data_IF_418281881102
#
_entry.id   IF_418281881102
#
_cell.length_a   1.000
_cell.length_b   1.000
_cell.length_c   1.000
_cell.angle_alpha   90.00
_cell.angle_beta   90.00
_cell.angle_gamma   90.00
#
_symmetry.space_group_name_H-M   'P 1'
#
loop_
_entity.id
_entity.type
_entity.pdbx_description
1 polymer ?
#
# COMPACT_ATOMS: atom_id res chain seq x y z
N UNK A 1 42.46 -12.49 34.19
CA UNK A 1 41.33 -13.34 33.85
C UNK A 1 40.17 -12.30 33.67
N UNK A 2 39.73 -12.95 32.57
CA UNK A 2 38.20 -12.71 31.99
C UNK A 2 38.31 -13.51 31.15
N UNK A 3 36.49 -13.69 31.38
CA UNK A 3 35.92 -14.23 29.88
C UNK A 3 34.86 -13.77 29.37
N UNK A 4 35.26 -13.53 28.29
CA UNK A 4 34.10 -12.96 27.16
C UNK A 4 32.93 -13.96 27.44
N UNK A 5 31.76 -13.61 27.39
CA UNK A 5 30.35 -13.98 26.64
C UNK A 5 30.08 -13.59 25.23
N UNK A 6 30.82 -14.95 24.54
CA UNK A 6 29.93 -14.99 22.90
C UNK A 6 28.74 -14.86 23.13
N UNK A 7 27.75 -13.99 22.64
CA UNK A 7 26.16 -14.32 22.05
C UNK A 7 26.51 -15.14 20.91
N UNK A 8 25.75 -16.39 20.63
CA UNK A 8 25.65 -16.86 19.23
C UNK A 8 24.35 -16.08 19.10
N UNK A 9 24.05 -15.94 17.76
CA UNK A 9 22.38 -15.53 17.49
C UNK A 9 21.61 -16.99 17.75
N UNK A 10 20.63 -17.07 17.59
CA UNK A 10 19.28 -17.95 17.44
C UNK A 10 19.17 -18.47 15.99
N UNK A 11 19.26 -19.89 15.69
CA UNK A 11 18.97 -20.36 14.19
C UNK A 11 17.72 -20.09 14.36
N UNK A 12 17.26 -19.61 12.72
CA UNK A 12 15.68 -19.45 12.48
C UNK A 12 16.13 -21.15 11.98
N UNK A 13 14.55 -21.87 12.84
CA UNK A 13 13.88 -22.85 12.88
C UNK A 13 13.24 -23.17 11.48
N UNK A 14 13.59 -24.36 11.08
CA UNK A 14 12.51 -24.58 9.19
C UNK A 14 11.03 -24.28 9.44
N UNK A 15 10.31 -23.05 8.75
CA UNK A 15 9.22 -23.35 8.15
C UNK A 15 9.21 -24.61 7.22
N UNK A 16 8.78 -25.77 7.51
CA UNK A 16 7.77 -26.70 6.53
C UNK A 16 7.06 -26.05 6.07
N UNK A 17 7.12 -25.82 4.58
CA UNK A 17 5.30 -25.70 4.29
C UNK A 17 5.25 -27.21 3.41
N UNK A 18 4.36 -27.40 3.69
CA UNK A 18 4.14 -28.70 2.71
C UNK A 18 3.48 -28.67 1.43
N UNK A 19 4.54 -28.59 0.95
CA UNK A 19 3.65 -28.83 -0.81
C UNK A 19 2.91 -30.27 -0.69
N UNK A 20 1.79 -30.02 -0.63
CA UNK A 20 0.62 -30.75 -1.18
C UNK A 20 0.65 -30.73 -2.83
N UNK A 21 1.45 -31.54 -3.42
CA UNK A 21 1.76 -32.26 -5.02
C UNK A 21 0.38 -32.97 -4.84
N UNK A 22 -0.76 -31.91 -4.95
CA UNK A 22 -1.72 -33.10 -5.55
C UNK A 22 -2.03 -33.54 -7.74
N UNK A 23 -1.44 -34.66 -7.50
CA UNK A 23 -1.34 -34.99 -8.89
C UNK A 23 -2.65 -35.65 -9.18
N UNK A 24 -3.69 -34.90 -10.05
CA UNK A 24 -4.93 -36.03 -10.16
C UNK A 24 -4.41 -35.97 -11.18
N UNK A 25 -4.23 -37.52 -11.67
CA UNK A 25 -4.20 -38.46 -12.97
C UNK A 25 -5.05 -38.77 -13.18
N UNK A 26 -6.49 -37.89 -14.24
CA UNK A 26 -7.61 -39.01 -14.16
C UNK A 26 -6.84 -39.62 -15.81
N UNK A 27 -7.54 -40.83 -15.44
CA UNK A 27 -7.24 -41.65 -17.34
C UNK A 27 -8.56 -40.90 -18.14
N UNK A 28 -8.49 -41.20 -18.96
CA UNK A 28 -9.50 -41.06 -20.31
C UNK A 28 -10.09 -42.20 -20.65
N UNK A 29 -11.59 -42.00 -20.27
CA UNK A 29 -12.54 -43.41 -20.15
C UNK A 29 -13.33 -42.41 -21.54
N UNK A 30 -13.33 -43.90 -22.25
CA UNK A 30 -14.34 -43.45 -23.80
C UNK A 30 -15.63 -43.99 -23.58
N UNK A 31 -16.85 -43.32 -23.89
CA UNK A 31 -18.13 -43.62 -23.08
C UNK A 31 -18.07 -44.88 -24.21
N UNK A 32 -18.63 -46.08 -23.94
CA UNK A 32 -19.42 -47.51 -23.97
C UNK A 32 -20.55 -47.42 -25.32
N UNK A 33 -21.26 -46.40 -25.36
CA UNK A 33 -22.29 -45.85 -25.77
C UNK A 33 -23.06 -45.11 -27.06
N UNK A 34 -21.80 -44.31 -27.31
CA UNK A 34 -22.25 -42.85 -28.15
C UNK A 34 -21.34 -42.67 -29.29
N UNK A 35 -19.57 -43.18 -28.91
CA UNK A 35 -18.72 -42.55 -29.92
C UNK A 35 -18.39 -41.15 -30.25
N UNK A 36 -19.35 -40.17 -29.38
CA UNK A 36 -18.74 -39.18 -29.11
C UNK A 36 -18.05 -39.04 -28.07
N UNK A 37 -16.56 -37.82 -28.57
CA UNK A 37 -15.72 -37.76 -27.38
C UNK A 37 -16.33 -36.29 -26.42
N UNK A 38 -16.18 -37.40 -25.05
CA UNK A 38 -16.85 -36.49 -24.06
C UNK A 38 -16.04 -35.64 -24.51
N UNK A 39 -16.80 -34.22 -24.25
CA UNK A 39 -15.93 -32.58 -24.33
C UNK A 39 -15.33 -33.08 -22.85
N UNK A 40 -14.41 -32.90 -22.53
CA UNK A 40 -12.96 -32.79 -21.60
C UNK A 40 -14.18 -31.49 -20.38
N UNK A 41 -14.28 -31.23 -19.33
CA UNK A 41 -14.35 -30.60 -18.46
C UNK A 41 -12.91 -29.93 -18.10
N UNK A 42 -12.73 -28.85 -18.95
CA UNK A 42 -11.91 -27.86 -18.93
C UNK A 42 -11.15 -27.91 -17.45
N UNK A 43 -10.48 -28.32 -16.56
CA UNK A 43 -9.21 -27.90 -15.34
C UNK A 43 -8.82 -26.79 -15.42
N UNK A 44 -9.47 -25.71 -14.90
CA UNK A 44 -9.12 -24.23 -14.53
C UNK A 44 -8.01 -24.38 -13.34
N UNK A 45 -7.01 -24.61 -14.11
CA UNK A 45 -5.51 -24.62 -13.00
C UNK A 45 -4.95 -22.78 -12.78
N UNK A 46 -5.14 -21.86 -11.92
CA UNK A 46 -4.57 -20.81 -11.55
C UNK A 46 -3.31 -20.97 -11.06
N UNK A 47 -2.37 -20.48 -11.52
CA UNK A 47 -1.04 -20.30 -11.05
C UNK A 47 -0.73 -18.79 -10.59
N UNK A 48 0.00 -18.42 -9.79
CA UNK A 48 -0.12 -16.92 -9.15
C UNK A 48 1.17 -16.93 -9.37
N UNK A 49 2.27 -15.83 -9.94
CA UNK A 49 3.66 -15.70 -10.45
C UNK A 49 3.69 -14.61 -9.44
N UNK A 50 4.55 -14.00 -8.85
CA UNK A 50 5.52 -12.62 -8.54
C UNK A 50 6.58 -12.17 -8.83
N UNK A 51 6.15 -11.18 -9.81
CA UNK A 51 7.25 -10.41 -10.22
C UNK A 51 7.44 -9.31 -10.17
N UNK A 52 8.06 -8.48 -9.84
CA UNK A 52 8.17 -6.75 -9.28
C UNK A 52 9.07 -6.32 -10.35
N UNK A 53 8.65 -5.19 -11.03
CA UNK A 53 9.88 -4.46 -11.48
C UNK A 53 8.86 -3.14 -12.12
N UNK A 54 9.04 -2.20 -11.77
CA UNK A 54 8.98 -0.95 -12.33
C UNK A 54 8.28 0.57 -12.06
N UNK A 55 8.27 1.62 -11.42
CA UNK A 55 8.35 3.21 -12.16
C UNK A 55 6.82 3.74 -12.77
N UNK A 56 5.79 3.50 -11.67
CA UNK A 56 4.54 4.86 -11.78
C UNK A 56 3.91 4.48 -10.54
N UNK A 57 3.41 5.80 -10.11
CA UNK A 57 2.54 6.01 -8.65
C UNK A 57 1.29 4.92 -8.24
N UNK A 58 1.89 3.87 -7.13
CA UNK A 58 0.54 3.06 -6.47
C UNK A 58 0.53 1.67 -7.63
N UNK A 59 1.05 1.35 -8.32
CA UNK A 59 0.75 -0.05 -8.94
C UNK A 59 1.11 -0.54 -7.98
N UNK A 60 0.21 -1.60 -7.19
CA UNK A 60 0.89 -3.09 -6.90
C UNK A 60 0.47 -3.56 -8.19
N UNK A 61 1.15 -3.97 -9.23
CA UNK A 61 1.05 -4.84 -10.61
C UNK A 61 1.13 -6.51 -10.15
N UNK A 62 -0.09 -6.46 -9.67
CA UNK A 62 -0.74 -7.95 -9.49
C UNK A 62 -1.23 -8.32 -10.62
N UNK A 63 -0.18 -9.46 -11.48
CA UNK A 63 -0.77 -9.75 -12.68
C UNK A 63 -1.54 -10.78 -11.94
N UNK A 64 -3.36 -11.19 -12.63
CA UNK A 64 -3.91 -12.15 -12.36
C UNK A 64 -4.03 -13.04 -13.86
N UNK A 65 -2.95 -13.90 -13.76
CA UNK A 65 -4.00 -14.89 -14.90
C UNK A 65 -4.94 -15.78 -14.70
N UNK A 66 -5.38 -15.73 -15.79
CA UNK A 66 -7.01 -16.59 -15.54
C UNK A 66 -6.66 -17.42 -16.90
N UNK A 67 -7.19 -19.07 -16.60
CA UNK A 67 -7.07 -19.86 -17.78
C UNK A 67 -9.05 -20.20 -17.78
N UNK A 68 -9.31 -19.75 -19.14
CA UNK A 68 -10.47 -20.12 -19.85
C UNK A 68 -10.37 -20.34 -21.21
N UNK A 69 -10.86 -21.77 -21.56
CA UNK A 69 -10.85 -22.58 -23.24
C UNK A 69 -11.34 -21.11 -23.64
N UNK A 70 -10.87 -21.04 -25.11
CA UNK A 70 -11.03 -20.65 -26.21
C UNK A 70 -12.34 -20.20 -26.73
N UNK A 71 -12.99 -18.78 -26.22
CA UNK A 71 -13.96 -18.10 -26.55
C UNK A 71 -13.37 -16.47 -26.94
N UNK A 72 -13.77 -15.96 -28.36
CA UNK A 72 -13.56 -14.77 -28.68
C UNK A 72 -14.47 -13.59 -28.00
N UNK A 73 -14.17 -13.44 -26.53
CA UNK A 73 -15.12 -12.79 -25.95
C UNK A 73 -14.30 -12.23 -25.13
N UNK A 74 -15.03 -10.69 -24.83
CA UNK A 74 -14.68 -9.74 -23.22
C UNK A 74 -15.06 -10.20 -22.31
N UNK A 75 -14.11 -10.36 -21.10
CA UNK A 75 -13.91 -10.75 -19.74
C UNK A 75 -13.90 -9.45 -19.10
N UNK A 76 -14.66 -9.24 -18.51
CA UNK A 76 -14.91 -8.17 -17.16
C UNK A 76 -14.72 -9.01 -16.05
N UNK A 77 -13.57 -7.98 -15.20
CA UNK A 77 -13.11 -8.06 -13.78
C UNK A 77 -14.27 -6.83 -13.19
N UNK A 78 -14.50 -7.81 -12.06
CA UNK A 78 -15.31 -7.10 -10.97
C UNK A 78 -14.82 -7.08 -9.14
N UNK A 79 -15.04 -6.37 -8.64
CA UNK A 79 -15.06 -6.51 -7.31
C UNK A 79 -16.14 -6.72 -6.45
N UNK A 80 -16.48 -7.66 -5.48
CA UNK A 80 -17.78 -7.45 -4.41
C UNK A 80 -17.26 -7.48 -3.05
N UNK A 81 -17.51 -6.45 -2.57
CA UNK A 81 -17.96 -6.39 -0.90
C UNK A 81 -19.60 -6.89 -0.78
N UNK A 82 -19.71 -7.33 0.54
CA UNK A 82 -21.19 -8.09 0.94
C UNK A 82 -22.61 -7.08 0.64
N UNK A 83 -21.57 -5.82 0.59
CA UNK A 83 -22.38 -4.62 -0.11
C UNK A 83 -22.73 -4.21 -1.51
N UNK A 84 -21.85 -4.14 -2.23
CA UNK A 84 -21.55 -3.38 -3.41
C UNK A 84 -20.83 -4.01 -4.47
N UNK A 85 -21.13 -3.78 -5.94
CA UNK A 85 -20.44 -4.69 -7.00
C UNK A 85 -19.80 -3.65 -7.63
N UNK A 86 -18.66 -3.79 -8.28
CA UNK A 86 -18.40 -2.94 -9.91
C UNK A 86 -17.55 -1.72 -9.17
N UNK A 87 -18.17 -1.01 -8.01
CA UNK A 87 -17.69 0.61 -7.62
C UNK A 87 -15.94 0.68 -7.02
N UNK A 88 -15.64 -0.62 -7.03
CA UNK A 88 -14.74 -0.85 -6.12
C UNK A 88 -13.24 -0.88 -6.69
N UNK A 89 -13.17 -0.96 -8.00
CA UNK A 89 -12.00 -1.12 -8.74
C UNK A 89 -11.96 0.09 -9.52
N UNK A 90 -11.13 0.35 -10.07
CA UNK A 90 -10.23 1.19 -11.34
C UNK A 90 -8.89 1.03 -11.92
N UNK A 91 -9.44 1.02 -13.24
CA UNK A 91 -8.09 0.87 -14.81
C UNK A 91 -8.96 0.30 -15.38
N UNK A 92 -7.92 -0.88 -16.14
CA UNK A 92 -8.62 -1.85 -17.39
C UNK A 92 -9.38 -2.99 -16.65
N UNK A 93 -10.51 -2.82 -16.92
CA UNK A 93 -11.43 -3.86 -16.07
C UNK A 93 -12.11 -4.73 -17.02
N UNK A 94 -11.67 -4.88 -18.60
CA UNK A 94 -11.92 -5.26 -19.54
C UNK A 94 -10.92 -6.05 -20.17
N UNK A 95 -10.95 -7.26 -20.46
CA UNK A 95 -9.63 -8.31 -21.01
C UNK A 95 -10.27 -9.00 -22.03
N UNK A 96 -9.52 -8.96 -23.16
CA UNK A 96 -9.72 -10.31 -24.10
C UNK A 96 -9.54 -11.46 -23.47
N UNK A 97 -10.17 -12.86 -24.06
CA UNK A 97 -9.62 -13.82 -23.63
C UNK A 97 -8.24 -14.71 -24.74
N UNK A 98 -7.36 -14.65 -24.85
CA UNK A 98 -6.66 -15.02 -25.74
C UNK A 98 -5.65 -16.33 -25.32
N UNK A 99 -5.67 -17.35 -26.36
CA UNK A 99 -5.64 -18.72 -26.17
C UNK A 99 -6.26 -19.16 -24.43
N UNK A 100 -7.22 -18.73 -24.72
CA UNK A 100 -7.68 -19.08 -23.23
C UNK A 100 -7.06 -18.27 -21.99
N UNK A 101 -6.43 -17.12 -22.14
CA UNK A 101 -6.43 -16.69 -20.68
C UNK A 101 -7.05 -15.09 -20.99
N UNK A 102 -7.22 -14.70 -19.73
CA UNK A 102 -7.84 -12.83 -19.77
C UNK A 102 -6.67 -12.72 -18.72
N UNK A 103 -6.02 -11.34 -19.18
CA UNK A 103 -4.79 -10.74 -18.41
C UNK A 103 -5.44 -9.58 -18.01
N UNK A 104 -5.37 -9.41 -16.59
CA UNK A 104 -5.92 -7.83 -16.18
C UNK A 104 -4.77 -7.12 -16.01
N UNK A 105 -4.55 -5.93 -16.44
CA UNK A 105 -3.50 -5.26 -15.93
C UNK A 105 -4.14 -3.65 -15.35
N UNK A 106 -3.06 -2.95 -14.57
CA UNK A 106 -3.21 -1.52 -14.27
C UNK A 106 -4.20 -1.47 -13.17
N UNK A 107 -5.07 -2.65 -12.83
CA UNK A 107 -6.26 -2.58 -11.68
C UNK A 107 -5.31 -2.26 -10.64
N UNK A 108 -6.34 -0.84 -9.62
CA UNK A 108 -6.35 -1.17 -8.57
C UNK A 108 -7.74 -0.55 -7.64
N UNK A 109 -7.63 -0.76 -6.55
CA UNK A 109 -9.26 -0.61 -5.96
C UNK A 109 -8.94 0.80 -4.80
N UNK A 110 -10.45 1.19 -5.08
CA UNK A 110 -10.73 2.64 -4.56
C UNK A 110 -10.47 2.61 -3.24
N UNK A 111 -10.96 1.79 -2.46
CA UNK A 111 -11.39 1.27 -1.20
C UNK A 111 -10.15 0.86 -0.56
N UNK A 112 -9.56 0.86 0.72
CA UNK A 112 -9.19 -0.12 1.22
C UNK A 112 -9.75 -0.48 2.84
N UNK A 113 -9.02 -1.24 3.54
CA UNK A 113 -9.74 -1.32 4.93
C UNK A 113 -11.00 -2.33 5.02
N UNK A 114 -10.95 -3.07 4.07
CA UNK A 114 -12.38 -4.24 3.79
C UNK A 114 -11.15 -5.06 3.25
N UNK A 115 -12.33 -6.78 2.98
CA UNK A 115 -11.70 -8.07 2.43
C UNK A 115 -12.83 -8.07 1.16
N UNK A 116 -12.03 -8.39 -0.19
CA UNK A 116 -13.04 -8.36 -1.12
C UNK A 116 -12.67 -9.69 -1.74
N UNK A 117 -13.57 -10.26 -2.34
CA UNK A 117 -13.59 -10.95 -3.85
C UNK A 117 -13.59 -10.47 -5.08
N UNK A 118 -13.32 -11.21 -5.89
CA UNK A 118 -12.60 -10.46 -7.32
C UNK A 118 -13.84 -11.79 -7.87
N UNK A 119 -14.54 -10.73 -8.77
CA UNK A 119 -15.27 -12.29 -9.17
C UNK A 119 -15.21 -11.44 -11.21
N UNK A 120 -15.01 -12.69 -11.93
CA UNK A 120 -15.11 -12.66 -13.43
C UNK A 120 -16.38 -12.88 -14.25
N UNK A 121 -16.79 -12.01 -15.52
CA UNK A 121 -18.18 -12.14 -15.85
C UNK A 121 -17.74 -12.14 -17.33
N UNK A 122 -18.60 -12.76 -18.25
CA UNK A 122 -18.26 -12.42 -19.43
C UNK A 122 -19.96 -11.47 -20.46
N UNK A 123 -19.54 -10.69 -21.26
CA UNK A 123 -20.56 -10.12 -22.00
C UNK A 123 -21.04 -11.06 -23.00
N UNK A 124 -21.73 -12.21 -23.01
CA UNK A 124 -22.43 -13.25 -23.68
C UNK A 124 -22.82 -14.12 -23.36
N UNK A 125 -23.32 -15.44 -23.81
CA UNK A 125 -24.33 -16.32 -23.27
C UNK A 125 -23.54 -17.56 -22.42
N UNK A 126 -23.85 -18.16 -21.61
CA UNK A 126 -23.30 -18.26 -20.54
C UNK A 126 -22.47 -19.70 -20.20
N UNK A 127 -21.28 -19.72 -21.40
CA UNK A 127 -20.24 -20.39 -21.54
C UNK A 127 -19.06 -20.40 -20.59
N UNK A 128 -19.16 -18.98 -19.97
CA UNK A 128 -18.25 -18.67 -19.16
C UNK A 128 -18.50 -18.88 -17.44
N UNK A 129 -18.07 -19.76 -16.56
CA UNK A 129 -18.35 -20.54 -15.53
C UNK A 129 -17.88 -19.19 -14.63
N UNK A 130 -18.81 -18.47 -13.56
CA UNK A 130 -18.14 -17.53 -12.98
C UNK A 130 -17.28 -17.82 -11.97
N UNK A 131 -16.25 -17.35 -11.86
CA UNK A 131 -15.47 -17.69 -11.11
C UNK A 131 -15.52 -16.24 -10.04
N UNK A 132 -14.67 -16.65 -8.85
CA UNK A 132 -14.63 -15.92 -7.49
C UNK A 132 -13.51 -16.39 -6.60
N UNK A 133 -12.54 -15.23 -6.35
CA UNK A 133 -11.43 -14.99 -5.90
C UNK A 133 -11.90 -16.10 -4.47
N UNK A 134 -10.75 -16.57 -3.75
CA UNK A 134 -10.65 -16.21 -2.43
C UNK A 134 -11.15 -14.63 -2.02
N UNK A 135 -11.22 -13.96 -0.22
CA UNK A 135 -10.93 -12.84 0.54
C UNK A 135 -9.69 -12.37 0.48
N UNK A 136 -9.17 -11.14 -0.62
CA UNK A 136 -8.53 -10.26 -0.57
C UNK A 136 -8.55 -8.99 0.18
N UNK A 137 -7.58 -8.71 1.12
CA UNK A 137 -7.91 -7.87 2.05
C UNK A 137 -6.53 -6.43 1.26
N UNK A 138 -7.44 -5.37 1.31
CA UNK A 138 -6.96 -4.37 0.83
C UNK A 138 -6.40 -3.73 1.93
N UNK A 139 -5.46 -3.23 2.32
CA UNK A 139 -5.00 -2.56 3.30
C UNK A 139 -4.34 -0.96 2.91
N UNK A 140 -4.69 -0.12 3.93
CA UNK A 140 -4.27 1.43 3.93
C UNK A 140 -2.19 1.00 3.35
N UNK A 141 -1.83 2.03 2.42
CA UNK A 141 -0.88 2.21 2.21
C UNK A 141 -0.02 2.90 3.47
N UNK A 142 0.94 1.97 3.83
CA UNK A 142 1.91 2.47 4.95
C UNK A 142 2.25 3.74 4.87
N UNK A 143 2.12 4.74 5.31
CA UNK A 143 3.24 6.08 5.42
C UNK A 143 4.08 6.57 6.43
N UNK A 144 4.95 7.28 6.42
CA UNK A 144 5.83 7.60 7.81
C UNK A 144 6.21 8.74 7.28
N UNK A 145 6.51 9.61 7.86
CA UNK A 145 7.99 11.27 8.26
C UNK A 145 9.15 10.93 8.05
N UNK A 146 9.55 11.66 7.08
CA UNK A 146 10.90 12.51 7.75
C UNK A 146 11.89 13.46 7.83
N UNK A 147 12.70 13.88 7.78
CA UNK A 147 12.60 15.46 8.28
C UNK A 147 12.86 15.83 6.79
N UNK A 148 12.72 17.40 6.67
CA UNK A 148 12.80 17.74 5.00
C UNK A 148 14.23 18.00 4.43
N UNK A 149 15.08 17.58 5.27
CA UNK A 149 16.68 17.63 4.44
C UNK A 149 17.40 18.89 4.99
N UNK A 150 16.34 19.48 5.52
CA UNK A 150 16.94 21.05 5.79
C UNK A 150 17.38 20.86 6.95
N UNK A 151 18.71 21.80 7.22
CA UNK A 151 19.71 21.68 8.03
C UNK A 151 19.55 22.66 9.31
N UNK A 152 18.58 22.47 10.48
CA UNK A 152 18.27 23.65 11.13
C UNK A 152 19.61 24.01 11.58
N UNK A 153 19.16 25.58 12.35
CA UNK A 153 20.87 26.30 12.94
C UNK A 153 21.25 25.17 14.52
N UNK A 154 22.27 24.77 14.41
CA UNK A 154 22.44 24.17 15.77
C UNK A 154 22.55 24.78 17.18
N UNK A 155 22.80 26.37 16.71
CA UNK A 155 22.39 27.50 17.91
C UNK A 155 21.91 28.52 17.51
N UNK A 156 20.69 28.76 17.39
CA UNK A 156 19.42 29.64 16.80
C UNK A 156 20.03 31.01 17.87
N UNK A 157 19.89 32.02 17.51
CA UNK A 157 20.02 33.52 18.76
C UNK A 157 18.31 33.50 19.46
N UNK A 158 18.45 33.61 20.98
CA UNK A 158 16.78 33.71 21.32
C UNK A 158 16.35 35.23 20.48
N UNK A 159 14.76 34.74 20.23
CA UNK A 159 13.63 35.43 19.63
C UNK A 159 13.91 35.18 18.45
N UNK A 160 15.25 34.39 17.64
CA UNK A 160 15.61 34.60 15.96
C UNK A 160 14.48 33.32 15.17
N UNK A 161 14.20 33.68 14.38
CA UNK A 161 13.28 32.31 13.22
C UNK A 161 14.28 31.53 13.43
N UNK A 162 14.20 30.47 13.44
CA UNK A 162 14.16 29.12 12.81
C UNK A 162 14.95 28.98 11.09
N UNK A 163 15.77 29.79 10.75
CA UNK A 163 15.95 29.53 9.75
C UNK A 163 17.47 28.64 9.18
N UNK A 164 16.90 27.68 8.37
CA UNK A 164 16.35 27.30 7.41
C UNK A 164 14.92 26.62 7.98
N UNK A 165 13.69 26.67 7.28
CA UNK A 165 12.57 26.16 8.24
C UNK A 165 12.31 24.87 8.66
N UNK A 166 11.75 24.56 9.74
CA UNK A 166 12.10 23.47 10.01
C UNK A 166 10.49 22.67 9.25
N UNK A 167 10.64 21.14 9.47
CA UNK A 167 9.49 20.75 8.37
C UNK A 167 10.07 19.44 8.21
N UNK A 168 8.87 18.68 7.34
CA UNK A 168 8.44 16.96 7.23
C UNK A 168 8.27 16.52 6.02
N UNK A 169 8.88 15.89 5.29
CA UNK A 169 8.20 15.31 4.23
C UNK A 169 7.23 13.94 4.31
N UNK A 170 6.11 13.74 3.85
CA UNK A 170 5.90 12.09 4.12
C UNK A 170 5.86 11.41 2.62
N UNK A 171 6.36 10.26 3.50
CA UNK A 171 7.32 9.42 2.76
C UNK A 171 5.63 8.20 2.38
N UNK A 172 6.05 7.28 1.25
CA UNK A 172 4.96 5.84 0.97
C UNK A 172 6.66 5.17 1.79
N UNK A 173 6.14 3.78 2.17
CA UNK A 173 7.06 2.96 2.25
C UNK A 173 7.05 2.15 1.80
N UNK A 174 5.84 1.62 0.50
CA UNK A 174 6.19 0.75 -0.06
C UNK A 174 7.32 1.46 -1.63
N UNK A 175 7.06 1.97 -1.74
CA UNK A 175 8.29 3.19 -2.93
C UNK A 175 9.35 3.93 -2.09
N UNK A 176 9.79 3.87 -0.80
CA UNK A 176 10.63 4.39 -0.21
C UNK A 176 11.11 5.77 -0.52
N UNK A 177 9.86 6.33 -0.82
CA UNK A 177 10.18 7.69 -1.66
C UNK A 177 8.63 8.97 -0.92
N UNK A 178 8.85 10.10 -1.51
CA UNK A 178 7.86 10.50 -1.10
C UNK A 178 6.95 10.40 -1.62
N UNK A 179 5.72 10.61 -0.91
CA UNK A 179 4.09 9.80 -0.74
C UNK A 179 3.66 10.82 -1.91
N UNK A 180 2.75 10.26 -3.12
CA UNK A 180 2.27 10.71 -4.02
C UNK A 180 1.15 11.48 -3.46
N UNK A 181 1.07 13.06 -4.45
CA UNK A 181 0.27 13.92 -4.23
C UNK A 181 -1.66 13.01 -4.23
N UNK A 182 -1.43 12.41 -5.33
CA UNK A 182 -2.53 11.90 -5.83
C UNK A 182 -3.13 11.38 -4.54
N UNK A 183 -2.59 10.50 -3.96
CA UNK A 183 -3.23 9.55 -2.65
C UNK A 183 -2.97 10.56 -1.42
N UNK A 184 -2.41 11.21 -0.83
CA UNK A 184 -2.69 12.29 -0.33
C UNK A 184 -3.72 13.13 -0.05
N UNK A 185 -4.27 13.76 -1.40
CA UNK A 185 -5.21 14.68 -1.78
C UNK A 185 -6.60 13.72 -1.77
N UNK A 186 -6.53 12.59 -0.56
CA UNK A 186 -7.68 12.08 -0.12
C UNK A 186 -7.95 12.40 1.49
N UNK A 187 -7.48 13.13 1.65
CA UNK A 187 -7.39 13.79 3.35
C UNK A 187 -7.16 15.51 3.16
N UNK A 188 -7.73 15.63 4.35
CA UNK A 188 -7.40 16.90 4.70
C UNK A 188 -5.74 17.11 5.81
N UNK A 189 -4.97 17.34 5.87
CA UNK A 189 -4.22 17.28 6.76
C UNK A 189 -3.50 18.43 7.32
N UNK A 190 -3.19 18.23 8.49
CA UNK A 190 -2.60 18.96 9.79
C UNK A 190 -1.37 18.90 10.32
N UNK A 191 -0.33 19.41 10.11
CA UNK A 191 0.54 19.43 11.21
C UNK A 191 0.80 20.23 12.30
N UNK A 192 1.16 19.93 13.59
CA UNK A 192 1.85 20.47 14.49
C UNK A 192 3.30 20.09 14.92
N UNK A 193 3.65 21.41 15.33
CA UNK A 193 5.13 21.18 16.11
C UNK A 193 5.27 21.94 17.23
N UNK A 194 6.48 21.03 18.25
CA UNK A 194 6.24 21.32 19.40
C UNK A 194 7.72 20.95 20.00
N UNK A 195 7.92 21.17 21.26
CA UNK A 195 9.28 20.42 21.67
C UNK A 195 8.59 19.66 22.21
N UNK A 196 10.42 18.48 22.35
CA UNK A 196 9.43 16.95 22.88
C UNK A 196 9.33 17.16 24.28
N UNK A 197 10.53 18.27 25.16
CA UNK A 197 10.72 18.44 26.15
C UNK A 197 10.49 19.70 26.82
N UNK A 198 9.06 19.85 26.91
CA UNK A 198 8.42 21.00 26.88
C UNK A 198 8.29 21.56 28.50
N UNK A 199 8.30 20.19 29.05
CA UNK A 199 8.41 20.29 30.57
C UNK A 199 9.70 20.02 31.15
N UNK A 200 10.60 20.09 30.67
CA UNK A 200 11.99 20.01 31.41
C UNK A 200 12.85 20.91 30.90
N UNK A 201 12.64 22.01 29.52
CA UNK A 201 13.89 23.14 29.43
C UNK A 201 12.49 24.15 29.47
N UNK A 202 12.97 25.93 30.02
CA UNK A 202 12.16 26.70 30.16
C UNK A 202 11.53 27.17 28.45
N UNK A 203 12.14 26.75 27.29
CA UNK A 203 12.00 27.50 26.25
C UNK A 203 10.66 27.09 25.47
N UNK A 204 10.06 28.00 25.01
CA UNK A 204 8.74 27.40 24.00
C UNK A 204 8.89 27.61 22.60
N UNK A 205 7.82 27.11 21.90
CA UNK A 205 8.04 27.60 20.65
C UNK A 205 6.70 28.88 20.09
N UNK A 206 7.55 29.84 19.61
CA UNK A 206 6.66 30.49 19.81
C UNK A 206 6.44 30.60 17.41
N UNK A 207 5.02 31.30 17.25
CA UNK A 207 5.47 31.50 15.74
C UNK A 207 4.12 30.51 15.53
N UNK A 208 3.66 30.20 14.13
CA UNK A 208 2.29 29.35 14.00
C UNK A 208 2.84 28.17 14.05
N UNK A 209 2.30 27.24 15.33
CA UNK A 209 2.69 25.69 15.79
C UNK A 209 1.85 24.56 14.73
N UNK A 210 1.17 25.39 14.21
CA UNK A 210 -0.14 24.85 13.69
C UNK A 210 -0.02 25.14 12.25
N UNK A 211 -0.10 24.01 11.08
CA UNK A 211 -0.35 24.33 9.81
C UNK A 211 -1.16 23.28 8.74
N UNK A 212 -1.48 23.78 8.20
CA UNK A 212 -2.35 22.75 6.91
C UNK A 212 -1.16 21.94 6.53
N UNK A 213 -1.22 20.87 5.67
CA UNK A 213 -0.30 20.38 4.68
C UNK A 213 -1.01 21.27 3.47
N UNK A 214 -0.24 21.67 2.54
CA UNK A 214 -0.97 22.71 1.43
C UNK A 214 -1.41 21.69 0.08
N UNK A 215 -2.26 22.17 -0.48
CA UNK A 215 -3.23 21.30 -1.31
C UNK A 215 -2.00 20.38 -1.84
N UNK A 216 -2.01 18.98 -2.27
CA UNK A 216 -0.93 18.03 -3.37
C UNK A 216 0.35 18.42 -3.00
N UNK A 217 1.07 19.09 -1.77
CA UNK A 217 2.27 18.91 -0.77
C UNK A 217 2.42 17.61 -0.47
N UNK A 218 3.54 17.09 0.01
CA UNK A 218 4.10 16.33 0.56
C UNK A 218 5.08 16.51 1.49
N UNK A 219 4.79 17.56 1.53
CA UNK A 219 6.17 18.61 2.54
C UNK A 219 4.74 19.82 3.52
N UNK A 220 5.37 19.48 4.69
CA UNK A 220 5.08 20.38 5.00
C UNK A 220 6.22 21.55 5.88
N UNK A 221 6.34 22.40 6.62
CA UNK A 221 7.07 24.07 6.46
C UNK A 221 6.75 24.65 7.43
N UNK A 222 7.40 24.97 8.69
CA UNK A 222 6.87 26.05 10.16
C UNK A 222 7.88 27.16 9.72
N UNK A 223 7.64 28.07 8.69
CA UNK A 223 8.93 29.13 8.74
C UNK A 223 8.69 30.36 9.42
N UNK A 224 7.91 30.33 10.55
CA UNK A 224 7.72 31.67 11.23
C UNK A 224 8.05 31.40 13.07
N UNK A 225 8.84 29.96 12.98
CA UNK A 225 9.72 29.34 14.28
C UNK A 225 10.63 30.13 14.94
N UNK A 226 10.11 30.28 16.22
CA UNK A 226 10.91 30.95 17.18
C UNK A 226 11.23 30.12 18.30
N UNK A 227 12.44 30.03 19.27
CA UNK A 227 12.72 29.54 20.54
C UNK A 227 12.83 30.90 21.55
N UNK A 228 11.60 30.75 22.14
CA UNK A 228 11.29 32.08 23.09
C UNK A 228 13.48 31.83 24.30
N UNK A 229 13.84 30.91 24.31
CA UNK A 229 14.86 30.74 25.69
C UNK A 229 15.89 30.30 24.90
N UNK A 230 17.29 30.59 25.24
CA UNK A 230 18.46 29.70 24.15
C UNK A 230 19.42 28.93 25.23
N UNK A 231 20.41 28.20 24.54
CA UNK A 231 21.25 27.93 25.53
C UNK A 231 21.04 26.17 26.29
N UNK A 232 20.33 25.79 25.38
CA UNK A 232 19.59 24.06 25.54
C UNK A 232 19.56 23.78 23.85
N UNK A 233 19.69 22.25 24.35
CA UNK A 233 19.58 21.81 23.02
C UNK A 233 18.00 20.63 22.86
N UNK A 234 17.46 21.81 21.85
CA UNK A 234 15.87 21.44 21.95
C UNK A 234 15.89 20.44 21.09
N UNK A 235 14.70 19.21 21.17
CA UNK A 235 14.11 18.29 20.65
C UNK A 235 12.90 18.72 19.69
N UNK A 236 13.08 19.19 18.66
CA UNK A 236 11.40 19.53 17.62
C UNK A 236 10.83 18.15 17.60
N UNK A 237 9.25 18.03 17.91
CA UNK A 237 8.55 17.02 17.47
C UNK A 237 7.46 17.74 16.49
N UNK A 238 7.47 16.90 15.51
CA UNK A 238 6.19 17.52 14.41
C UNK A 238 5.45 16.16 14.21
N UNK A 239 4.35 16.57 14.85
CA UNK A 239 3.12 15.77 14.41
C UNK A 239 2.11 15.92 13.23
N UNK A 240 1.66 14.54 12.27
CA UNK A 240 0.96 15.10 11.01
C UNK A 240 0.03 13.96 11.24
N UNK A 241 -1.38 14.59 11.00
CA UNK A 241 -2.74 13.65 11.19
C UNK A 241 -3.06 14.31 9.84
N UNK A 242 -4.06 13.05 9.91
CA UNK A 242 -5.61 13.55 8.57
C UNK A 242 -7.12 13.95 9.31
N UNK A 243 -7.20 14.84 9.03
CA UNK A 243 -8.80 15.02 9.72
C UNK A 243 -9.41 14.39 9.50
N UNK A 244 -10.12 13.43 8.62
CA UNK A 244 -10.89 12.41 8.48
C UNK A 244 -10.84 11.25 8.78
N UNK A 245 -9.22 10.89 9.53
CA UNK A 245 -9.40 9.00 9.96
C UNK A 245 -7.94 9.28 11.21
N UNK A 246 -8.71 8.82 12.28
CA UNK A 246 -7.37 7.90 13.21
C UNK A 246 -6.31 7.40 12.95
N UNK A 247 -6.45 6.86 11.66
CA UNK A 247 -5.22 6.00 10.99
C UNK A 247 -4.12 6.47 10.82
N UNK A 248 -4.05 7.99 10.41
CA UNK A 248 -3.03 8.95 9.99
C UNK A 248 -2.79 9.88 11.35
N UNK A 249 -1.54 9.54 11.81
CA UNK A 249 -1.31 9.98 12.95
C UNK A 249 0.08 9.60 12.98
N UNK A 250 1.33 10.63 12.58
CA UNK A 250 2.06 10.26 12.21
C UNK A 250 2.83 11.01 13.19
N UNK A 251 4.23 10.85 13.69
CA UNK A 251 5.45 11.78 14.45
C UNK A 251 6.73 11.45 13.76
N UNK A 252 7.55 12.92 13.90
CA UNK A 252 8.78 12.77 13.08
C UNK A 252 9.72 13.56 14.57
N UNK A 253 11.00 13.50 14.94
CA UNK A 253 11.96 14.04 16.04
C UNK A 253 13.04 14.36 14.87
N UNK A 254 12.82 15.90 15.19
CA UNK A 254 14.02 16.53 14.33
C UNK A 254 15.35 17.21 15.39
#
# INVERSE_FOLDING_TARGET
MNREKHFSPPNPSRFNFCSGNHRLTGSIGVDKHTGQPKTSRSNIGIKAVRESVGESPGTSTKEYNILVDNIQKDVILNAEDDRRKNELLQGELTSKLVNGQAKFVNISFIQTGKSFKLSVSSSGPSEIVPWLSNPISVIERKLFLRPSGRRLPISPRENDTLSPAAGVIIYDVLNNAPADRKYLSKYTWEGSIGLLYDDVYPGKILGSTIQMVENRSNEILFNDIVLSSWGYSYVLKINIRAKETNYWNLTCLI
#
